data_IF_308598976636
#
_entry.id   IF_308598976636
#
_cell.length_a   1.000
_cell.length_b   1.000
_cell.length_c   1.000
_cell.angle_alpha   90.00
_cell.angle_beta   90.00
_cell.angle_gamma   90.00
#
_symmetry.space_group_name_H-M   'P 1'
#
loop_
_entity.id
_entity.type
_entity.pdbx_description
1 polymer ?
#
# COMPACT_ATOMS: atom_id res chain seq x y z
N UNK A 1 -10.85 15.22 5.16
CA UNK A 1 -10.04 14.20 4.71
C UNK A 1 -9.82 13.15 4.95
N UNK A 2 -10.57 12.45 5.78
CA UNK A 2 -10.98 11.42 6.38
C UNK A 2 -11.67 10.54 5.80
N UNK A 3 -12.73 10.82 4.73
CA UNK A 3 -13.59 9.92 4.12
C UNK A 3 -13.00 9.05 2.72
N UNK A 4 -12.26 9.68 2.08
CA UNK A 4 -11.41 8.86 1.35
C UNK A 4 -10.46 7.99 1.72
N UNK A 5 -9.54 7.78 3.08
CA UNK A 5 -8.82 7.13 3.19
C UNK A 5 -10.10 5.92 3.88
N UNK A 6 -10.89 5.82 4.74
CA UNK A 6 -11.79 4.95 5.15
C UNK A 6 -12.52 4.36 3.71
N UNK A 7 -12.59 4.62 2.65
CA UNK A 7 -13.14 4.36 1.31
C UNK A 7 -11.98 3.36 0.64
N UNK A 8 -10.61 3.84 0.81
CA UNK A 8 -9.68 2.72 0.32
C UNK A 8 -9.37 1.88 1.00
N UNK A 9 -9.47 1.94 2.46
CA UNK A 9 -9.10 0.46 3.08
C UNK A 9 -10.45 -0.52 2.54
N UNK A 10 -11.64 0.33 2.96
CA UNK A 10 -12.75 -0.65 2.52
C UNK A 10 -12.83 -1.52 1.29
N UNK A 11 -12.58 -0.69 0.16
CA UNK A 11 -11.87 -1.25 -1.15
C UNK A 11 -11.05 -2.26 -0.61
N UNK A 12 -9.84 -2.23 -0.48
CA UNK A 12 -8.68 -2.92 -0.46
C UNK A 12 -9.05 -3.97 0.26
N UNK A 13 -9.79 -4.16 1.96
CA UNK A 13 -10.12 -5.13 2.41
C UNK A 13 -10.94 -6.40 1.47
N UNK A 14 -12.07 -5.42 0.80
CA UNK A 14 -13.27 -5.86 -0.08
C UNK A 14 -12.48 -7.01 -1.11
N UNK A 15 -11.64 -6.44 -1.91
CA UNK A 15 -11.21 -7.05 -3.18
C UNK A 15 -10.12 -7.79 -2.71
N UNK A 16 -9.47 -7.98 -1.65
CA UNK A 16 -8.92 -8.98 -0.76
C UNK A 16 -9.39 -9.83 -0.53
N UNK A 17 -10.72 -9.77 0.59
CA UNK A 17 -11.53 -10.77 0.34
C UNK A 17 -11.94 -11.64 -1.13
N UNK A 18 -12.47 -10.78 -1.71
CA UNK A 18 -12.87 -11.17 -2.95
C UNK A 18 -11.90 -12.74 -3.91
N UNK A 19 -10.96 -11.79 -3.70
CA UNK A 19 -9.74 -12.71 -4.26
C UNK A 19 -9.60 -14.25 -3.50
N UNK A 20 -9.65 -13.91 -1.99
CA UNK A 20 -9.66 -14.80 -1.27
C UNK A 20 -10.84 -16.21 -1.37
N UNK A 21 -12.21 -15.46 -1.98
CA UNK A 21 -13.28 -16.32 -2.49
C UNK A 21 -13.24 -17.32 -3.26
N UNK A 22 -12.91 -15.73 -4.61
CA UNK A 22 -13.08 -16.35 -6.05
C UNK A 22 -11.83 -17.29 -5.94
N UNK A 23 -10.83 -17.67 -5.73
CA UNK A 23 -9.55 -18.65 -5.57
C UNK A 23 -9.61 -19.96 -4.67
N UNK A 24 -10.82 -19.83 -4.00
CA UNK A 24 -10.81 -20.32 -2.76
C UNK A 24 -10.49 -22.20 -3.33
N UNK A 25 -9.34 -22.64 -2.54
CA UNK A 25 -8.95 -24.05 -2.93
C UNK A 25 -9.08 -24.60 -1.53
N UNK A 26 -9.15 -25.85 -1.10
CA UNK A 26 -9.00 -26.25 -0.16
C UNK A 26 -7.04 -27.02 -0.42
N UNK A 27 -6.12 -26.08 0.65
CA UNK A 27 -4.94 -27.15 0.72
C UNK A 27 -4.77 -26.68 2.40
N UNK A 28 -3.28 -27.62 3.06
CA UNK A 28 -3.10 -27.54 3.93
C UNK A 28 -1.92 -26.59 4.19
N UNK A 29 -2.09 -25.77 4.56
CA UNK A 29 -1.23 -23.84 4.44
C UNK A 29 -1.11 -23.76 5.94
N UNK A 30 0.37 -23.07 6.20
CA UNK A 30 0.86 -22.74 7.36
C UNK A 30 -0.18 -21.27 7.81
N UNK A 31 -0.32 -21.12 8.57
CA UNK A 31 -1.19 -19.65 9.11
C UNK A 31 -0.26 -18.97 8.55
N UNK A 32 -0.27 -17.78 7.32
CA UNK A 32 0.32 -16.87 7.32
C UNK A 32 -0.71 -16.36 6.36
N UNK A 33 -0.37 -14.63 6.14
CA UNK A 33 -1.53 -14.04 5.86
C UNK A 33 -1.32 -13.95 4.20
N UNK A 34 0.07 -14.36 3.29
CA UNK A 34 0.23 -14.45 1.94
C UNK A 34 -0.47 -16.11 1.89
N UNK A 35 -0.26 -17.01 2.80
CA UNK A 35 -1.28 -18.64 2.33
C UNK A 35 -2.28 -18.49 1.90
N UNK A 36 -3.08 -17.97 2.24
CA UNK A 36 -4.55 -18.33 1.36
C UNK A 36 -4.58 -17.85 -0.18
N UNK A 37 -3.23 -16.97 -0.57
CA UNK A 37 -3.53 -16.76 -1.99
C UNK A 37 -2.41 -17.94 -2.73
N UNK A 38 -2.45 -18.08 -3.85
CA UNK A 38 -2.31 -19.14 -4.42
C UNK A 38 -2.41 -18.86 -6.23
N UNK A 39 -1.63 -19.71 -6.99
CA UNK A 39 -1.66 -19.20 -8.24
C UNK A 39 -1.70 -17.69 -9.19
N UNK A 40 -2.78 -17.75 -9.60
CA UNK A 40 -3.36 -16.09 -10.34
C UNK A 40 -3.36 -15.31 -8.95
N UNK A 41 -4.20 -15.37 -7.85
CA UNK A 41 -4.35 -15.06 -6.73
C UNK A 41 -3.23 -14.27 -6.06
N UNK A 42 -2.19 -14.76 -5.63
CA UNK A 42 -1.04 -14.09 -5.75
C UNK A 42 -0.67 -13.34 -6.38
N UNK A 43 -0.39 -13.29 -7.56
CA UNK A 43 0.08 -12.47 -8.35
C UNK A 43 -0.98 -11.30 -8.70
N UNK A 44 -2.04 -11.76 -8.87
CA UNK A 44 -3.25 -9.92 -8.56
C UNK A 44 -2.78 -9.37 -7.01
N UNK A 45 -2.82 -9.96 -6.09
CA UNK A 45 -2.48 -9.53 -4.74
C UNK A 45 -1.36 -8.79 -4.93
N UNK A 46 -0.10 -9.16 -5.35
CA UNK A 46 0.94 -9.02 -5.19
C UNK A 46 1.51 -7.38 -6.05
N UNK A 47 0.59 -7.62 -7.12
CA UNK A 47 0.68 -6.66 -7.99
C UNK A 47 -0.05 -5.50 -7.71
N UNK A 48 -1.13 -5.84 -7.02
CA UNK A 48 -1.99 -4.66 -6.37
C UNK A 48 -1.29 -4.08 -4.97
N UNK A 49 -0.39 -4.96 -4.63
CA UNK A 49 0.37 -4.29 -3.35
C UNK A 49 1.47 -3.29 -3.70
N UNK A 50 2.37 -3.96 -5.04
CA UNK A 50 3.31 -3.50 -5.56
C UNK A 50 2.95 -1.96 -5.80
N UNK A 51 1.63 -1.80 -6.66
CA UNK A 51 0.70 -0.60 -7.39
C UNK A 51 0.83 0.33 -6.40
N UNK A 52 -0.26 -0.19 -5.14
CA UNK A 52 0.02 0.99 -3.82
C UNK A 52 1.22 1.41 -3.36
N UNK A 53 2.11 0.32 -3.39
CA UNK A 53 3.25 1.01 -2.88
C UNK A 53 4.50 1.76 -3.69
N UNK A 54 3.82 1.62 -5.45
CA UNK A 54 4.88 2.78 -6.02
C UNK A 54 3.78 4.36 -5.95
N UNK A 55 2.43 4.05 -5.78
CA UNK A 55 1.95 5.28 -5.50
C UNK A 55 2.14 6.24 -4.73
N UNK A 56 2.21 5.34 -3.41
CA UNK A 56 2.76 5.74 -2.05
C UNK A 56 3.99 6.81 -2.01
N UNK A 57 4.99 5.69 -2.80
CA UNK A 57 6.88 6.25 -3.22
C UNK A 57 6.18 7.45 -3.82
N UNK A 58 5.43 7.73 -4.85
CA UNK A 58 5.37 8.52 -6.07
C UNK A 58 4.71 9.73 -4.94
N UNK A 59 3.86 9.87 -4.23
CA UNK A 59 3.10 10.73 -3.39
C UNK A 59 4.60 11.72 -2.09
N UNK A 60 5.36 10.66 -1.72
CA UNK A 60 6.00 11.07 -1.35
C UNK A 60 7.10 11.60 -2.29
N UNK A 61 7.54 11.40 -3.10
CA UNK A 61 8.40 11.87 -3.73
C UNK A 61 8.09 13.47 -4.35
N UNK A 62 6.58 13.45 -5.19
CA UNK A 62 5.53 14.97 -5.20
C UNK A 62 5.75 15.92 -4.01
N UNK A 63 5.21 15.14 -2.46
CA UNK A 63 5.16 16.43 -1.34
C UNK A 63 7.18 16.56 -0.89
N UNK A 64 8.40 15.89 -1.45
CA UNK A 64 9.29 15.97 -1.37
C UNK A 64 9.66 17.01 -2.31
N UNK A 65 9.61 17.32 -3.52
CA UNK A 65 9.92 17.89 -4.45
C UNK A 65 8.81 19.53 -3.97
N UNK A 66 8.00 19.08 -3.10
CA UNK A 66 7.12 20.67 -2.99
C UNK A 66 7.63 21.34 -1.77
N UNK A 67 7.84 20.38 -1.02
CA UNK A 67 9.08 21.08 0.30
C UNK A 67 10.17 21.37 -0.07
N UNK A 68 10.73 20.91 -0.95
CA UNK A 68 12.10 21.54 -1.36
C UNK A 68 11.42 22.83 -1.75
N UNK A 69 11.28 22.95 -2.98
CA UNK A 69 10.33 24.18 -3.94
C UNK A 69 10.12 25.53 -2.42
N UNK A 70 9.57 24.98 -1.16
CA UNK A 70 8.93 26.10 -0.13
C UNK A 70 9.73 26.50 0.54
N UNK A 71 9.78 27.90 1.30
CA UNK A 71 10.79 27.77 2.39
C UNK A 71 9.80 27.37 3.62
N UNK A 72 9.89 25.91 3.94
CA UNK A 72 9.22 25.24 4.82
C UNK A 72 10.44 25.28 6.43
N UNK A 73 9.48 25.50 7.32
CA UNK A 73 10.42 25.16 8.67
C UNK A 73 10.96 23.49 8.41
N UNK A 74 12.87 23.98 9.26
CA UNK A 74 13.40 22.93 9.30
C UNK A 74 12.83 21.60 10.15
N UNK A 75 12.08 21.37 10.78
CA UNK A 75 11.28 20.93 11.14
C UNK A 75 10.44 20.21 10.62
N UNK A 76 9.64 20.42 9.45
CA UNK A 76 9.28 19.52 8.79
C UNK A 76 10.06 19.25 7.69
N UNK A 77 11.06 19.67 7.05
CA UNK A 77 12.28 18.89 5.93
C UNK A 77 12.81 17.97 7.00
N UNK A 78 13.32 17.80 8.37
CA UNK A 78 13.88 16.79 9.04
C UNK A 78 12.96 15.44 9.10
N UNK A 79 11.47 15.94 8.99
CA UNK A 79 11.01 14.74 8.80
C UNK A 79 10.50 13.89 8.01
N UNK A 80 10.62 14.84 6.86
CA UNK A 80 10.44 13.83 5.21
C UNK A 80 12.07 13.34 5.12
N UNK A 81 13.23 14.01 5.78
CA UNK A 81 14.37 13.48 5.74
C UNK A 81 14.67 12.05 6.01
N UNK A 82 13.85 11.53 6.86
CA UNK A 82 13.53 10.53 7.65
C UNK A 82 12.76 9.53 7.69
N UNK A 83 11.69 10.00 6.75
CA UNK A 83 10.83 8.99 5.92
C UNK A 83 11.85 8.50 4.45
N UNK A 84 12.28 9.85 4.11
CA UNK A 84 13.14 9.52 2.78
C UNK A 84 14.66 8.78 2.61
N UNK A 85 14.78 8.69 4.09
CA UNK A 85 16.57 7.85 4.02
C UNK A 85 16.25 5.98 4.27
N UNK A 86 14.73 5.83 4.21
CA UNK A 86 14.23 4.40 5.02
C UNK A 86 14.46 3.64 3.97
#
# INVERSE_FOLDING_TARGET
QFQFHFLAIVLFCSWTGYLMIAYWTQKKLICSMPSPFHGDALEWWSQSINFVNIVSALLYFITWRVLRKREVSETSKKVFTSIAVV
#
